data_IF_913773501840
#
_entry.id   IF_913773501840
#
_cell.length_a   1.000
_cell.length_b   1.000
_cell.length_c   1.000
_cell.angle_alpha   90.00
_cell.angle_beta   90.00
_cell.angle_gamma   90.00
#
_symmetry.space_group_name_H-M   'P 1'
#
loop_
_entity.id
_entity.type
_entity.pdbx_description
1 polymer ?
#
# COMPACT_ATOMS: atom_id res chain seq x y z
N UNK A 1 6.44 3.19 -7.06
CA UNK A 1 5.75 1.48 -6.88
C UNK A 1 4.88 0.79 -7.93
N UNK A 2 5.23 0.16 -8.86
CA UNK A 2 3.74 -0.34 -9.86
C UNK A 2 3.30 -1.52 -8.93
N UNK A 3 1.84 -1.87 -9.38
CA UNK A 3 1.13 -3.00 -8.93
C UNK A 3 1.26 -3.80 -9.11
N UNK A 4 2.20 -4.87 -8.24
CA UNK A 4 2.92 -6.16 -8.34
C UNK A 4 1.46 -7.35 -8.86
N UNK A 5 0.23 -6.79 -8.54
CA UNK A 5 -1.27 -7.32 -9.28
C UNK A 5 -0.58 -7.62 -10.44
N UNK A 6 -0.68 -8.56 -11.36
CA UNK A 6 -0.24 -8.92 -12.23
C UNK A 6 -1.46 -10.25 -12.75
N UNK A 7 -1.95 -10.28 -14.51
CA UNK A 7 -2.68 -11.59 -14.63
C UNK A 7 -1.79 -12.34 -15.33
N UNK A 8 -1.89 -13.67 -15.57
CA UNK A 8 -1.47 -14.58 -16.25
C UNK A 8 -2.40 -14.20 -17.17
N UNK A 9 -2.09 -14.11 -18.69
CA UNK A 9 -2.56 -14.14 -20.24
C UNK A 9 -1.76 -15.44 -20.82
N UNK A 10 -2.43 -16.03 -21.85
CA UNK A 10 -1.87 -16.51 -22.32
C UNK A 10 -0.19 -16.07 -23.69
N UNK A 11 -0.44 -15.12 -23.59
CA UNK A 11 0.77 -13.94 -23.97
C UNK A 11 1.63 -13.47 -22.81
N UNK A 12 1.48 -13.90 -21.61
CA UNK A 12 2.69 -13.64 -20.17
C UNK A 12 1.64 -12.63 -19.70
N UNK A 13 2.39 -12.17 -18.30
CA UNK A 13 2.22 -11.68 -17.34
C UNK A 13 1.63 -9.77 -17.80
N UNK A 14 0.09 -9.32 -17.98
CA UNK A 14 0.07 -8.27 -18.08
C UNK A 14 -0.28 -7.24 -16.49
N UNK A 15 0.48 -6.47 -16.42
CA UNK A 15 0.30 -5.71 -14.76
C UNK A 15 -1.13 -5.05 -14.88
N UNK A 16 -1.55 -5.03 -13.72
CA UNK A 16 -2.98 -4.23 -13.39
C UNK A 16 -3.01 -3.05 -13.46
N UNK A 17 -3.52 -2.12 -14.58
CA UNK A 17 -3.40 -0.56 -14.73
C UNK A 17 -4.84 0.07 -14.69
N UNK A 18 -5.14 1.08 -14.23
CA UNK A 18 -6.23 2.29 -15.06
C UNK A 18 -6.44 3.58 -14.69
N UNK A 19 -6.67 3.80 -15.50
CA UNK A 19 -6.77 5.46 -15.63
C UNK A 19 -7.36 6.40 -14.83
N UNK A 20 -6.68 7.21 -13.95
CA UNK A 20 -7.29 8.10 -12.97
C UNK A 20 -7.19 9.10 -13.60
N UNK A 21 -8.11 10.06 -12.59
CA UNK A 21 -8.27 11.38 -13.07
C UNK A 21 -7.48 12.64 -11.92
N UNK A 22 -6.66 13.35 -12.36
CA UNK A 22 -6.14 14.47 -11.30
C UNK A 22 -7.58 15.17 -11.07
N UNK A 23 -7.43 15.40 -9.72
CA UNK A 23 -8.55 16.40 -9.06
C UNK A 23 -7.84 17.58 -8.09
N UNK A 24 -6.84 16.76 -7.87
CA UNK A 24 -5.72 18.14 -7.04
C UNK A 24 -4.22 17.92 -7.02
N UNK A 25 -4.04 18.68 -6.16
CA UNK A 25 -2.67 18.46 -5.88
C UNK A 25 -2.40 18.57 -4.17
N UNK A 26 -1.27 18.01 -3.58
CA UNK A 26 -1.03 18.34 -2.02
C UNK A 26 0.42 19.09 -2.38
N UNK A 27 0.81 19.67 -1.09
CA UNK A 27 2.28 19.90 -0.75
C UNK A 27 2.38 19.92 0.56
N UNK A 28 3.23 19.13 1.44
CA UNK A 28 3.28 19.05 2.51
C UNK A 28 5.03 19.49 2.81
N UNK A 29 5.60 20.33 1.54
CA UNK A 29 6.75 19.99 1.47
C UNK A 29 7.85 19.32 2.44
N UNK A 30 7.54 17.95 1.99
CA UNK A 30 8.32 17.08 2.15
C UNK A 30 8.60 15.82 0.70
N UNK A 31 9.38 15.11 1.54
CA UNK A 31 10.16 14.44 -0.28
C UNK A 31 8.99 13.61 -0.76
N UNK A 32 7.53 12.82 0.17
CA UNK A 32 6.55 12.57 -0.24
C UNK A 32 5.88 13.30 -1.36
N UNK A 33 6.33 14.88 -1.22
CA UNK A 33 5.67 14.87 -2.67
C UNK A 33 5.68 15.04 -3.69
N UNK A 34 7.15 14.20 -3.99
CA UNK A 34 7.49 14.03 -5.50
C UNK A 34 6.81 12.34 -6.04
N UNK A 35 6.35 11.73 -5.05
CA UNK A 35 6.42 10.27 -5.06
C UNK A 35 4.57 9.64 -4.55
N UNK A 36 4.42 10.21 -3.96
CA UNK A 36 2.98 9.69 -3.35
C UNK A 36 1.49 10.22 -3.76
N UNK A 37 0.64 9.54 -3.88
CA UNK A 37 -0.57 9.79 -4.05
C UNK A 37 -1.85 9.45 -3.40
N UNK A 38 -3.11 10.50 -3.16
CA UNK A 38 -4.05 9.53 -2.67
C UNK A 38 -5.07 9.31 -3.65
N UNK A 39 -5.73 8.32 -3.52
CA UNK A 39 -7.11 7.23 -4.36
C UNK A 39 -7.65 6.86 -3.33
N UNK A 40 -9.04 7.10 -3.76
CA UNK A 40 -10.28 6.31 -3.05
C UNK A 40 -9.13 4.64 -2.64
N UNK A 41 -9.97 4.30 -1.30
CA UNK A 41 -9.19 2.75 -0.91
C UNK A 41 -9.75 1.74 -1.62
N UNK A 42 -11.42 1.88 -2.29
CA UNK A 42 -11.91 0.84 -2.67
C UNK A 42 -11.06 0.51 -3.98
N UNK A 43 -11.02 1.99 -4.77
CA UNK A 43 -10.50 1.67 -6.59
C UNK A 43 -8.60 1.52 -6.25
N UNK A 44 -7.90 1.61 -5.05
CA UNK A 44 -6.44 0.97 -4.83
C UNK A 44 -6.93 -0.59 -4.85
N UNK A 45 -8.00 -0.72 -3.91
CA UNK A 45 -8.01 -2.61 -3.69
C UNK A 45 -8.45 -3.07 -5.11
N UNK A 46 -9.38 -2.48 -5.78
CA UNK A 46 -9.63 -2.58 -6.93
C UNK A 46 -8.48 -2.76 -8.20
N UNK A 47 -7.81 -1.76 -8.32
CA UNK A 47 -6.36 -1.95 -8.91
C UNK A 47 -5.03 -3.18 -8.51
N UNK A 48 -5.11 -3.63 -7.03
CA UNK A 48 -4.14 -4.64 -6.29
C UNK A 48 -4.99 -5.87 -6.78
N UNK A 49 -6.23 -5.60 -7.14
CA UNK A 49 -7.04 -7.05 -7.46
C UNK A 49 -8.00 -7.89 -6.52
N UNK A 50 -7.57 -7.24 -5.16
CA UNK A 50 -8.44 -8.02 -3.62
C UNK A 50 -9.32 -8.11 -4.26
N UNK A 51 -9.87 -9.46 -3.13
CA UNK A 51 -11.46 -9.17 -3.32
C UNK A 51 -12.19 -7.66 -2.32
N UNK A 52 -13.58 -8.26 -2.89
CA UNK A 52 -14.21 -6.89 -2.89
C UNK A 52 -14.10 -7.05 -1.28
N UNK A 53 -14.25 -5.51 -0.61
CA UNK A 53 -14.22 -5.85 1.07
C UNK A 53 -12.44 -5.86 1.72
N UNK A 54 -11.83 -6.21 1.10
CA UNK A 54 -10.44 -6.53 1.33
C UNK A 54 -9.27 -5.42 1.16
N UNK A 55 -8.52 -5.15 2.01
CA UNK A 55 -7.14 -3.98 2.30
C UNK A 55 -6.26 -4.33 2.10
N UNK A 56 -5.19 -4.02 2.00
CA UNK A 56 -4.03 -4.38 2.47
C UNK A 56 -3.35 -5.23 3.66
N UNK A 57 -3.94 -3.75 4.58
CA UNK A 57 -3.50 -3.81 6.36
C UNK A 57 -4.40 -2.98 6.91
N UNK A 58 -3.61 -3.09 8.49
CA UNK A 58 -3.73 -1.75 8.99
C UNK A 58 -2.73 -0.68 9.27
N UNK A 59 -2.95 0.76 8.98
CA UNK A 59 -2.03 1.58 9.05
C UNK A 59 -2.05 2.03 10.65
N UNK A 60 -0.68 1.42 11.14
CA UNK A 60 -0.87 2.05 12.64
C UNK A 60 0.10 3.25 12.62
N UNK A 61 -0.30 4.13 13.66
CA UNK A 61 0.40 5.45 14.28
C UNK A 61 0.79 4.81 15.69
N UNK A 62 2.40 4.95 15.92
CA UNK A 62 2.79 4.30 17.05
C UNK A 62 3.53 5.55 17.75
N UNK A 63 3.56 5.49 19.26
CA UNK A 63 4.11 6.59 20.31
C UNK A 63 5.37 6.45 20.00
N UNK A 64 6.36 5.75 19.83
CA UNK A 64 7.37 5.45 19.55
C UNK A 64 8.27 4.67 18.35
N UNK A 65 7.90 5.71 17.08
CA UNK A 65 7.78 4.98 16.00
C UNK A 65 9.49 4.20 15.58
N UNK A 66 10.17 4.88 16.39
CA UNK A 66 11.53 4.57 16.40
C UNK A 66 12.41 3.09 16.69
N UNK A 67 11.40 2.59 17.92
CA UNK A 67 11.49 1.19 18.23
C UNK A 67 10.60 0.14 17.53
N UNK A 68 11.02 0.72 15.87
CA UNK A 68 9.58 -0.81 15.56
C UNK A 68 10.27 -2.09 15.56
N UNK A 69 11.45 -1.81 15.88
CA UNK A 69 12.09 -3.28 15.59
C UNK A 69 11.87 -3.98 17.09
N UNK A 70 11.62 -3.28 17.95
CA UNK A 70 11.50 -4.06 19.55
C UNK A 70 9.89 -4.44 18.88
N UNK A 71 8.62 -3.49 18.82
CA UNK A 71 7.49 -3.45 18.66
C UNK A 71 7.42 -4.48 16.97
N UNK A 72 8.02 -4.86 16.57
CA UNK A 72 7.58 -6.09 15.43
C UNK A 72 7.91 -7.34 15.71
N UNK A 73 8.33 -7.66 17.19
CA UNK A 73 8.66 -8.79 17.70
C UNK A 73 7.40 -9.45 19.08
N UNK A 74 6.40 -8.29 19.41
CA UNK A 74 5.03 -8.87 19.93
C UNK A 74 4.33 -9.93 19.09
N UNK A 75 3.58 -10.19 20.11
CA UNK A 75 2.56 -11.04 19.49
C UNK A 75 1.34 -10.65 18.82
N UNK A 76 1.62 -11.39 17.09
CA UNK A 76 0.62 -10.89 16.79
C UNK A 76 -0.39 -11.88 16.44
N UNK A 77 -1.88 -11.11 16.00
CA UNK A 77 -2.94 -11.97 15.48
C UNK A 77 -2.87 -13.19 14.81
N UNK A 78 -3.31 -14.29 14.82
CA UNK A 78 -2.79 -15.18 13.46
C UNK A 78 -3.15 -14.87 12.06
N UNK A 79 -2.18 -14.94 11.24
CA UNK A 79 -2.68 -15.00 10.41
C UNK A 79 -2.87 -13.18 9.51
N UNK A 80 -1.72 -12.57 10.73
CA UNK A 80 -1.36 -11.30 10.37
C UNK A 80 0.54 -11.25 10.30
N UNK A 81 0.67 -10.09 9.90
CA UNK A 81 2.15 -9.90 9.09
C UNK A 81 2.21 -8.34 9.70
N UNK A 82 3.58 -8.27 10.04
CA UNK A 82 4.10 -6.94 10.59
C UNK A 82 4.84 -6.23 9.18
N UNK A 83 5.18 -5.17 9.07
CA UNK A 83 5.35 -4.24 7.73
C UNK A 83 5.70 -3.18 7.95
N UNK A 84 6.75 -2.52 7.74
CA UNK A 84 7.04 -1.15 8.45
C UNK A 84 7.93 -0.33 6.99
N UNK A 85 8.07 0.86 7.76
CA UNK A 85 8.85 1.91 6.71
C UNK A 85 10.65 1.63 6.44
N UNK A 86 10.90 0.81 7.06
CA UNK A 86 12.34 0.07 6.28
C UNK A 86 12.34 -0.74 5.88
N UNK A 87 11.32 -1.56 5.18
CA UNK A 87 10.93 -2.08 4.09
C UNK A 87 10.70 -1.15 2.64
N UNK A 88 11.88 -0.62 1.96
CA UNK A 88 12.25 -0.13 0.55
C UNK A 88 11.66 -1.13 -0.47
#
# INVERSE_FOLDING_TARGET
MVPSASQFTPMGRLPSQRLFTVIGTFAANSEVDGYEMLVNIQDASRLMRYPAGNITGWRLWLDEPLQVDTLSQQMLPQGTKWQDWRET
#
